data_IF_057026156403
#
_entry.id   IF_057026156403
#
_cell.length_a   1.000
_cell.length_b   1.000
_cell.length_c   1.000
_cell.angle_alpha   90.00
_cell.angle_beta   90.00
_cell.angle_gamma   90.00
#
_symmetry.space_group_name_H-M   'P 1'
#
loop_
_entity.id
_entity.type
_entity.pdbx_description
1 polymer ?
#
# COMPACT_ATOMS: atom_id res chain seq x y z
N UNK A 1 -3.58 24.29 1.88
CA UNK A 1 -3.46 22.78 1.74
C UNK A 1 -1.75 23.08 2.32
N UNK A 2 -1.53 22.11 3.11
CA UNK A 2 0.34 21.66 3.66
C UNK A 2 0.74 20.67 2.65
N UNK A 3 1.05 20.79 2.07
CA UNK A 3 1.90 19.57 1.03
C UNK A 3 2.62 18.83 2.32
N UNK A 4 2.71 17.63 2.07
CA UNK A 4 3.79 16.84 2.62
C UNK A 4 4.62 15.91 1.63
N UNK A 5 5.52 15.76 1.32
CA UNK A 5 6.56 14.50 0.78
C UNK A 5 5.98 13.02 0.21
N UNK A 6 5.93 13.22 -0.91
CA UNK A 6 5.43 12.14 -1.34
C UNK A 6 6.41 11.17 -1.87
N UNK A 7 7.05 9.81 -1.44
CA UNK A 7 7.64 9.15 -2.20
C UNK A 7 7.27 8.56 -3.14
N UNK A 8 8.56 8.13 -4.66
CA UNK A 8 8.14 7.85 -5.55
C UNK A 8 9.44 6.81 -6.27
N UNK A 9 8.94 6.05 -6.91
CA UNK A 9 9.91 5.29 -7.66
C UNK A 9 10.03 5.48 -9.07
N UNK A 10 11.07 5.66 -10.03
CA UNK A 10 11.09 5.72 -11.08
C UNK A 10 10.46 4.48 -11.80
N UNK A 11 9.87 4.19 -13.03
CA UNK A 11 9.60 3.07 -13.77
C UNK A 11 11.04 2.13 -13.97
N UNK A 12 10.83 0.79 -13.38
CA UNK A 12 12.30 0.01 -13.80
C UNK A 12 12.00 -0.37 -15.67
N UNK A 13 13.76 -0.49 -16.21
CA UNK A 13 13.77 -1.17 -16.84
C UNK A 13 13.29 -2.68 -17.33
N UNK A 14 13.00 -3.33 -16.04
CA UNK A 14 12.59 -5.17 -15.86
C UNK A 14 10.90 -4.13 -15.84
N UNK A 15 10.39 -3.68 -15.49
CA UNK A 15 8.65 -3.39 -15.09
C UNK A 15 8.29 -4.31 -16.03
N UNK A 16 8.53 -4.88 -17.03
CA UNK A 16 7.47 -5.66 -17.89
C UNK A 16 7.78 -7.39 -16.88
N UNK A 17 8.61 -7.64 -15.94
CA UNK A 17 8.96 -8.85 -15.58
C UNK A 17 7.88 -8.77 -13.69
N UNK A 18 7.28 -7.63 -13.39
CA UNK A 18 6.19 -7.13 -12.46
C UNK A 18 5.59 -8.69 -12.47
N UNK A 19 5.34 -8.92 -10.84
CA UNK A 19 4.39 -9.69 -10.19
C UNK A 19 3.06 -9.76 -10.89
N UNK A 20 2.33 -10.54 -11.54
CA UNK A 20 1.25 -10.61 -12.33
C UNK A 20 0.77 -12.24 -11.40
N UNK A 21 -0.80 -11.96 -10.87
CA UNK A 21 -1.40 -13.39 -10.52
C UNK A 21 -3.02 -13.14 -10.63
N UNK A 22 -3.50 -12.02 -9.70
CA UNK A 22 -5.22 -12.34 -10.01
C UNK A 22 -5.51 -11.54 -11.03
N UNK A 23 -4.90 -11.06 -12.10
CA UNK A 23 -5.31 -10.55 -13.30
C UNK A 23 -4.37 -11.23 -14.57
N UNK A 24 -4.92 -11.18 -15.88
CA UNK A 24 -4.25 -12.16 -17.30
C UNK A 24 -2.95 -11.20 -16.91
N UNK A 25 -2.21 -12.09 -17.23
CA UNK A 25 -0.30 -11.38 -17.36
C UNK A 25 -0.45 -10.78 -18.70
N UNK A 26 -0.56 -9.36 -18.91
CA UNK A 26 0.09 -8.85 -20.28
C UNK A 26 1.23 -7.99 -19.68
N UNK A 27 2.28 -8.05 -20.76
CA UNK A 27 3.44 -7.29 -20.48
C UNK A 27 3.36 -5.88 -20.93
N UNK A 28 3.51 -4.63 -19.67
CA UNK A 28 3.18 -3.65 -20.34
C UNK A 28 3.88 -2.77 -20.94
N UNK A 29 3.43 -1.69 -21.83
CA UNK A 29 4.70 -1.19 -22.28
C UNK A 29 5.09 -0.36 -21.82
N UNK A 30 6.33 -0.50 -21.68
CA UNK A 30 7.73 1.00 -20.56
C UNK A 30 7.75 2.14 -21.44
N UNK A 31 7.07 2.45 -22.93
CA UNK A 31 7.31 4.04 -22.90
C UNK A 31 5.78 4.40 -22.49
N UNK A 32 5.03 3.59 -22.41
CA UNK A 32 3.15 4.61 -21.55
C UNK A 32 3.34 3.84 -20.45
N UNK A 33 3.76 3.23 -19.48
CA UNK A 33 4.09 3.19 -18.22
C UNK A 33 4.58 4.31 -17.51
N UNK A 34 6.32 4.86 -18.25
CA UNK A 34 7.12 5.99 -18.14
C UNK A 34 6.65 7.72 -18.03
N UNK A 35 5.02 7.62 -19.33
CA UNK A 35 4.44 8.77 -20.03
C UNK A 35 3.28 8.81 -18.57
N UNK A 36 2.52 7.60 -18.10
CA UNK A 36 1.70 7.51 -17.14
C UNK A 36 2.46 7.90 -15.62
N UNK A 37 3.64 7.30 -15.20
CA UNK A 37 4.10 7.95 -14.31
C UNK A 37 4.38 9.05 -13.88
N UNK A 38 5.01 9.68 -15.31
CA UNK A 38 5.06 11.09 -15.14
C UNK A 38 4.12 11.87 -14.73
N UNK A 39 2.97 11.90 -15.30
CA UNK A 39 1.85 12.55 -15.22
C UNK A 39 1.31 12.31 -13.72
N UNK A 40 1.46 11.22 -13.21
CA UNK A 40 0.86 10.75 -12.08
C UNK A 40 1.99 12.01 -11.34
N UNK A 41 3.21 11.69 -11.46
CA UNK A 41 3.79 12.58 -10.34
C UNK A 41 3.88 14.15 -10.95
N UNK A 42 3.83 14.86 -11.95
CA UNK A 42 2.75 16.34 -12.23
C UNK A 42 1.76 16.34 -11.17
N UNK A 43 1.09 15.44 -11.19
CA UNK A 43 -0.59 15.80 -10.40
C UNK A 43 0.24 15.97 -9.28
N UNK A 44 0.86 15.10 -8.42
CA UNK A 44 1.23 15.27 -7.35
C UNK A 44 1.42 16.42 -6.86
N UNK A 45 2.82 17.18 -7.74
CA UNK A 45 3.28 18.46 -7.52
C UNK A 45 2.60 19.53 -7.73
N UNK A 46 1.48 19.31 -8.45
CA UNK A 46 0.73 19.99 -8.47
C UNK A 46 -0.37 20.49 -7.11
N UNK A 47 -0.81 19.29 -6.59
CA UNK A 47 -1.63 19.42 -5.38
C UNK A 47 -0.61 20.09 -4.04
N UNK A 48 0.87 20.18 -4.48
CA UNK A 48 1.44 20.96 -3.99
C UNK A 48 2.36 19.93 -2.77
N UNK A 49 2.61 18.79 -3.18
CA UNK A 49 3.29 17.64 -2.78
C UNK A 49 4.95 17.89 -3.42
N UNK A 50 5.71 17.54 -2.16
CA UNK A 50 7.19 17.57 -2.76
C UNK A 50 7.60 15.97 -3.17
N UNK A 51 8.04 15.78 -3.70
CA UNK A 51 8.73 14.53 -4.83
C UNK A 51 9.55 13.78 -4.24
N UNK A 52 10.01 12.65 -3.47
CA UNK A 52 11.27 12.09 -3.30
C UNK A 52 10.89 10.89 -3.82
N UNK A 53 11.73 11.15 -5.19
CA UNK A 53 12.30 10.11 -5.77
C UNK A 53 13.20 8.89 -5.68
N UNK A 54 12.74 8.25 -5.97
CA UNK A 54 13.44 7.15 -5.08
C UNK A 54 14.00 6.35 -6.63
N UNK A 55 15.64 5.83 -6.82
CA UNK A 55 16.30 4.85 -7.95
C UNK A 55 17.15 3.80 -7.47
N UNK A 56 17.47 3.72 -6.07
CA UNK A 56 18.57 2.89 -5.83
C UNK A 56 17.83 1.48 -5.92
N UNK A 57 16.95 1.09 -5.83
CA UNK A 57 16.31 -0.29 -6.20
C UNK A 57 15.86 -0.64 -7.95
N UNK A 58 16.20 0.41 -9.12
CA UNK A 58 15.93 0.41 -10.04
C UNK A 58 16.17 -1.51 -10.93
N UNK A 59 16.94 -2.08 -9.99
CA UNK A 59 16.98 -3.41 -10.67
C UNK A 59 16.11 -4.77 -10.76
N UNK A 60 15.15 -3.47 -9.47
CA UNK A 60 13.72 -4.44 -8.76
C UNK A 60 12.92 -4.06 -9.98
N UNK A 61 12.30 -5.54 -10.70
CA UNK A 61 10.63 -4.95 -11.72
C UNK A 61 9.73 -4.14 -10.89
N UNK A 62 8.87 -4.96 -9.84
CA UNK A 62 8.30 -4.02 -8.56
C UNK A 62 8.64 -2.80 -7.73
N UNK A 63 9.86 -2.43 -8.07
CA UNK A 63 9.94 -1.03 -6.95
C UNK A 63 9.38 -0.26 -7.43
N UNK A 64 8.96 0.06 -8.46
CA UNK A 64 7.48 1.17 -8.73
C UNK A 64 6.98 1.09 -7.23
N UNK A 65 6.46 0.46 -6.66
CA UNK A 65 5.23 -0.14 -6.18
C UNK A 65 5.81 0.01 -4.62
N UNK A 66 6.26 1.36 -3.99
CA UNK A 66 6.64 1.53 -2.76
C UNK A 66 5.95 1.99 -1.92
N UNK A 67 4.50 1.69 -1.76
CA UNK A 67 3.29 1.47 -1.49
C UNK A 67 3.62 0.67 -0.58
N UNK A 68 4.18 -1.07 -1.46
CA UNK A 68 3.80 -2.17 -0.57
C UNK A 68 5.22 -2.87 0.82
N UNK A 69 6.27 -1.47 0.82
CA UNK A 69 7.44 -1.43 1.05
C UNK A 69 6.95 -0.68 2.91
N UNK A 70 5.87 -0.10 3.46
CA UNK A 70 5.62 -0.23 4.90
C UNK A 70 4.65 0.81 4.87
N UNK A 71 4.37 1.29 6.13
CA UNK A 71 3.39 2.68 6.40
C UNK A 71 3.46 3.79 7.19
N UNK A 72 3.91 4.77 6.57
CA UNK A 72 3.77 6.13 7.86
C UNK A 72 3.02 6.20 8.50
N UNK A 73 3.31 6.35 9.99
CA UNK A 73 1.99 6.54 11.03
C UNK A 73 2.30 7.21 12.39
N UNK A 74 2.40 8.73 11.62
CA UNK A 74 2.67 9.98 12.65
C UNK A 74 4.57 9.53 12.53
N UNK A 75 5.11 9.73 13.65
CA UNK A 75 6.68 9.93 13.39
C UNK A 75 6.99 8.45 13.53
N UNK A 76 6.59 7.71 12.90
CA UNK A 76 6.90 6.17 12.83
C UNK A 76 6.68 5.81 11.00
N UNK A 77 7.20 4.40 10.80
CA UNK A 77 7.48 3.66 10.27
C UNK A 77 7.30 2.49 9.95
N UNK A 78 6.10 2.11 9.84
CA UNK A 78 5.84 0.46 9.79
C UNK A 78 6.52 -0.20 8.36
N UNK A 79 7.47 -1.13 9.17
CA UNK A 79 8.45 -1.40 7.94
C UNK A 79 7.59 -2.91 7.56
N UNK A 80 7.45 -2.97 5.96
CA UNK A 80 6.52 -4.08 5.73
C UNK A 80 7.57 -5.25 6.04
N UNK A 81 7.13 -6.85 5.75
CA UNK A 81 7.95 -8.00 5.77
C UNK A 81 7.30 -8.43 4.43
N UNK A 82 7.49 -8.04 3.76
CA UNK A 82 6.78 -8.70 2.06
C UNK A 82 6.90 -10.15 1.94
N UNK A 83 5.84 -11.26 1.92
CA UNK A 83 6.10 -12.51 1.04
C UNK A 83 6.64 -12.70 0.17
N UNK A 84 6.07 -11.93 -1.01
CA UNK A 84 7.26 -12.32 -2.06
C UNK A 84 8.45 -11.98 -2.34
N UNK A 85 9.39 -13.22 -2.44
CA UNK A 85 11.05 -12.70 -2.03
C UNK A 85 11.32 -11.81 -3.18
N UNK A 86 11.04 -11.80 -4.28
CA UNK A 86 11.74 -10.74 -5.21
C UNK A 86 12.34 -9.43 -4.98
N UNK A 87 10.85 -9.05 -3.95
CA UNK A 87 10.49 -7.69 -3.28
C UNK A 87 11.10 -7.37 -1.81
N UNK A 88 11.37 -8.69 -1.54
CA UNK A 88 12.15 -7.89 -0.13
C UNK A 88 12.90 -6.95 -0.17
N UNK A 89 13.71 -7.09 -1.12
CA UNK A 89 14.61 -6.13 -1.03
C UNK A 89 14.56 -4.79 -1.10
N UNK A 90 13.24 -4.11 -1.95
CA UNK A 90 12.83 -3.13 -2.21
C UNK A 90 12.59 -2.57 -0.52
N UNK A 91 12.61 -3.33 0.76
CA UNK A 91 12.10 -2.84 1.91
C UNK A 91 13.09 -2.49 2.31
N UNK A 92 14.40 -2.54 2.48
CA UNK A 92 15.37 -2.30 3.16
C UNK A 92 15.97 -0.66 2.93
N UNK A 93 15.42 -0.74 1.36
CA UNK A 93 15.97 0.38 0.59
C UNK A 93 15.18 1.67 0.85
N UNK A 94 13.60 1.74 1.40
CA UNK A 94 12.63 2.46 1.40
C UNK A 94 12.84 2.51 2.66
N UNK A 95 13.48 2.00 3.79
CA UNK A 95 12.69 2.02 5.28
C UNK A 95 14.03 3.01 5.51
N UNK A 96 15.33 2.58 4.99
CA UNK A 96 16.36 3.73 5.24
C UNK A 96 15.86 5.01 5.02
N UNK A 97 15.39 5.43 3.74
CA UNK A 97 14.86 7.04 3.93
C UNK A 97 14.19 7.77 4.96
N UNK A 98 13.45 6.53 5.85
CA UNK A 98 12.26 7.14 6.96
C UNK A 98 13.42 6.85 8.17
N UNK A 99 14.61 6.57 8.24
CA UNK A 99 15.42 6.06 8.86
C UNK A 99 15.85 7.32 10.23
N UNK A 100 16.01 8.54 9.29
CA UNK A 100 16.84 9.84 9.97
C UNK A 100 15.93 10.42 10.94
N UNK A 101 14.06 10.20 10.30
CA UNK A 101 13.25 11.18 10.31
C UNK A 101 11.80 10.48 11.30
N UNK A 102 11.94 9.47 11.19
CA UNK A 102 10.71 8.02 11.92
C UNK A 102 11.64 6.81 12.39
N UNK A 103 10.61 6.71 14.12
CA UNK A 103 11.18 5.52 14.64
C UNK A 103 10.64 4.58 13.73
N UNK A 104 11.56 3.51 13.33
CA UNK A 104 11.31 2.10 12.16
C UNK A 104 10.66 1.04 13.19
N UNK A 105 9.39 0.52 12.79
CA UNK A 105 8.93 -0.06 13.67
C UNK A 105 8.44 -1.75 12.66
N UNK A 106 9.35 -2.42 13.28
CA UNK A 106 9.45 -4.01 12.70
C UNK A 106 8.38 -4.57 12.83
N UNK A 107 7.82 -5.83 11.87
CA UNK A 107 7.12 -7.13 12.05
C UNK A 107 8.74 -8.40 12.09
N UNK A 108 8.48 -9.25 12.66
CA UNK A 108 9.14 -10.65 13.57
C UNK A 108 8.63 -11.50 12.28
N UNK A 109 9.32 -12.41 11.79
CA UNK A 109 8.83 -14.13 11.30
C UNK A 109 7.79 -14.78 12.66
N UNK A 110 6.91 -15.24 12.15
CA UNK A 110 6.45 -15.97 10.97
C UNK A 110 5.41 -14.61 10.18
N UNK A 111 5.51 -13.27 11.04
CA UNK A 111 4.90 -12.20 9.81
C UNK A 111 4.90 -12.26 8.64
N UNK A 112 3.99 -12.13 8.09
CA UNK A 112 4.25 -11.66 6.33
C UNK A 112 2.89 -10.83 6.27
N UNK A 113 3.50 -8.94 5.36
CA UNK A 113 2.78 -7.82 5.58
C UNK A 113 3.54 -7.30 4.48
N UNK A 114 2.32 -6.44 3.61
CA UNK A 114 2.61 -5.94 1.76
C UNK A 114 1.72 -5.03 2.70
N UNK A 115 2.14 -3.19 2.39
CA UNK A 115 1.54 -2.36 2.64
C UNK A 115 0.35 -1.54 1.85
N UNK A 116 0.30 -2.55 0.92
CA UNK A 116 -1.07 -2.68 0.05
C UNK A 116 -2.37 -2.82 1.10
N UNK A 117 -2.26 -3.78 1.75
CA UNK A 117 -2.63 -4.51 2.71
C UNK A 117 -3.07 -3.39 4.16
N UNK A 118 -2.22 -2.70 3.99
CA UNK A 118 -3.00 -1.55 5.15
C UNK A 118 -3.58 -0.37 4.59
N UNK A 119 -4.53 -0.10 5.18
CA UNK A 119 -5.71 1.18 4.84
C UNK A 119 -5.64 2.06 5.37
N UNK A 120 -5.10 2.78 5.84
CA UNK A 120 -5.42 3.98 7.22
C UNK A 120 -5.67 5.22 6.96
N UNK A 121 -6.92 5.22 7.55
CA UNK A 121 -7.97 6.63 8.19
C UNK A 121 -7.69 7.18 9.48
N UNK A 122 -7.72 8.13 9.43
CA UNK A 122 -7.16 9.13 10.48
C UNK A 122 -6.28 7.92 11.60
N UNK A 123 -7.07 7.58 12.93
CA UNK A 123 -6.46 6.76 13.74
C UNK A 123 -6.83 5.03 13.42
N UNK A 124 -7.66 4.87 12.44
CA UNK A 124 -8.27 3.21 12.33
C UNK A 124 -7.07 3.04 11.23
N UNK A 125 -6.77 1.47 11.45
CA UNK A 125 -6.44 0.96 10.54
C UNK A 125 -6.51 0.06 10.40
N UNK A 126 -7.40 -0.63 9.33
CA UNK A 126 -7.62 -1.40 8.31
C UNK A 126 -6.46 -2.53 8.13
N UNK A 127 -6.57 -4.05 8.36
CA UNK A 127 -5.46 -4.51 7.86
C UNK A 127 -5.90 -5.78 7.34
N UNK A 128 -5.80 -6.18 6.16
CA UNK A 128 -6.21 -7.56 5.29
C UNK A 128 -5.31 -8.40 5.52
N UNK A 129 -6.39 -9.60 5.62
CA UNK A 129 -5.58 -10.73 5.91
C UNK A 129 -5.68 -11.40 4.05
N UNK A 130 -4.99 -11.44 3.11
CA UNK A 130 -5.08 -11.59 1.93
C UNK A 130 -3.85 -12.76 1.72
N UNK A 131 -3.39 -13.12 0.46
CA UNK A 131 -2.22 -14.47 0.17
C UNK A 131 -0.85 -13.22 0.40
N UNK A 132 -0.37 -12.10 0.56
CA UNK A 132 0.40 -11.43 0.88
C UNK A 132 0.56 -11.22 2.12
N UNK A 133 -0.65 -11.05 3.41
CA UNK A 133 -0.86 -10.57 4.67
C UNK A 133 -1.23 -11.44 6.04
N UNK A 134 -0.57 -12.04 6.30
CA UNK A 134 -1.58 -13.27 7.40
C UNK A 134 -1.69 -12.69 8.91
N UNK A 135 -2.33 -13.61 9.35
CA UNK A 135 -2.83 -13.39 10.73
C UNK A 135 -1.56 -12.38 11.58
N UNK A 136 -0.51 -13.52 11.80
CA UNK A 136 0.27 -13.10 12.78
C UNK A 136 1.06 -11.39 12.10
N UNK A 137 0.49 -11.29 11.55
CA UNK A 137 0.84 -9.76 11.16
C UNK A 137 0.17 -8.52 11.44
N UNK A 138 -1.16 -9.29 11.44
CA UNK A 138 -2.33 -8.39 11.99
C UNK A 138 -2.07 -8.11 13.42
N UNK A 139 -1.78 -9.40 14.16
CA UNK A 139 -1.42 -9.38 15.73
C UNK A 139 -0.20 -8.56 16.23
N UNK A 140 0.85 -8.44 15.66
CA UNK A 140 2.19 -8.05 15.51
C UNK A 140 1.71 -6.21 15.64
N UNK A 141 1.47 -5.78 14.46
CA UNK A 141 0.70 -4.82 13.86
C UNK A 141 0.11 -4.03 14.83
N UNK A 142 -1.27 -4.93 15.21
CA UNK A 142 -2.27 -4.14 16.41
C UNK A 142 -1.49 -4.24 17.82
N UNK A 143 -0.18 -4.85 18.19
CA UNK A 143 0.28 -4.76 19.35
C UNK A 143 1.54 -3.51 19.40
N UNK A 144 1.65 -3.19 18.18
CA UNK A 144 3.06 -2.63 17.99
C UNK A 144 2.78 -1.00 17.58
N UNK A 145 1.55 -0.68 17.31
CA UNK A 145 0.92 0.65 17.18
C UNK A 145 -0.48 1.33 17.93
N UNK A 146 -1.10 0.12 18.25
CA UNK A 146 -1.98 0.48 19.55
C UNK A 146 -1.30 1.04 20.77
N UNK A 147 0.00 1.49 21.27
CA UNK A 147 0.32 2.30 22.13
C UNK A 147 0.60 3.40 21.42
N UNK A 148 0.36 3.52 19.93
CA UNK A 148 0.56 4.96 19.14
C UNK A 148 -0.62 5.67 19.13
N UNK A 149 -1.54 5.13 19.70
CA UNK A 149 -3.24 5.44 19.90
C UNK A 149 -3.85 4.84 18.48
N UNK A 150 -3.40 4.04 17.72
CA UNK A 150 -4.41 3.30 16.65
C UNK A 150 -4.66 2.51 17.21
N UNK A 151 -6.24 2.26 16.39
CA UNK A 151 -7.02 0.91 16.55
C UNK A 151 -7.14 0.36 15.53
N UNK A 152 -6.93 -0.71 15.08
CA UNK A 152 -6.57 -1.73 14.45
C UNK A 152 -7.46 -3.00 14.07
N UNK A 153 -8.18 -3.15 12.81
CA UNK A 153 -9.44 -3.95 12.84
C UNK A 153 -8.51 -5.14 11.69
N UNK A 154 -9.29 -6.38 11.52
CA UNK A 154 -8.83 -7.15 10.46
C UNK A 154 -9.49 -7.54 9.51
N UNK A 155 -9.14 -7.13 8.44
CA UNK A 155 -10.04 -7.65 7.32
C UNK A 155 -10.03 -8.68 6.53
N UNK A 156 -11.39 -9.52 6.26
CA UNK A 156 -10.98 -10.61 5.54
C UNK A 156 -11.08 -10.26 3.87
N UNK A 157 -9.48 -10.32 3.10
CA UNK A 157 -9.88 -10.01 1.46
C UNK A 157 -9.66 -11.27 0.42
N UNK A 158 -10.84 -11.11 -0.31
CA UNK A 158 -10.71 -12.14 -0.84
C UNK A 158 -10.98 -11.71 -2.89
N UNK A 159 -10.60 -12.61 -3.75
CA UNK A 159 -10.35 -12.06 -5.48
C UNK A 159 -9.61 -11.09 -6.13
N UNK A 160 -8.79 -10.25 -4.80
CA UNK A 160 -7.67 -9.56 -5.20
C UNK A 160 -6.48 -9.78 -4.89
N UNK A 161 -5.23 -8.71 -4.75
CA UNK A 161 -4.29 -9.17 -4.52
C UNK A 161 -4.17 -8.51 -3.18
N UNK A 162 -4.86 -7.12 -2.38
CA UNK A 162 -4.15 -6.46 -1.12
C UNK A 162 -5.73 -5.85 -1.35
N UNK A 163 -6.15 -5.54 -0.04
CA UNK A 163 -6.81 -4.60 1.18
C UNK A 163 -7.33 -3.25 -0.10
N UNK A 164 -6.39 -2.63 -0.42
CA UNK A 164 -6.59 -1.65 -1.26
C UNK A 164 -6.48 -1.83 -2.77
N UNK A 165 -6.53 -2.74 -3.09
CA UNK A 165 -7.17 -2.99 -4.32
C UNK A 165 -9.07 -3.02 -4.42
N UNK A 166 -9.46 -3.43 -3.17
CA UNK A 166 -10.97 -3.32 -2.81
C UNK A 166 -11.18 -2.30 -2.15
N UNK A 167 -10.74 -1.90 -1.58
CA UNK A 167 -11.33 -0.10 -0.27
C UNK A 167 -10.27 0.60 -0.53
N UNK A 168 -10.50 1.64 -0.29
CA UNK A 168 -10.13 2.87 -0.50
C UNK A 168 -10.62 4.22 0.45
N UNK A 169 -10.39 4.88 1.37
CA UNK A 169 -10.72 5.93 1.91
C UNK A 169 -10.65 7.14 0.60
N UNK A 170 -11.99 7.85 0.67
CA UNK A 170 -12.22 9.16 -0.25
C UNK A 170 -11.94 10.51 0.43
N UNK A 171 -12.49 10.21 1.88
CA UNK A 171 -12.38 11.04 2.89
C UNK A 171 -11.78 10.54 4.50
N UNK A 172 -12.05 11.13 5.70
CA UNK A 172 -12.29 10.59 6.75
C UNK A 172 -13.53 9.70 7.45
N UNK A 173 -14.52 10.03 6.66
CA UNK A 173 -16.04 8.96 6.99
C UNK A 173 -16.48 8.41 5.74
N UNK A 174 -15.93 8.12 4.68
CA UNK A 174 -16.35 7.75 3.34
C UNK A 174 -15.11 6.68 2.69
N UNK A 175 -15.82 5.82 2.62
CA UNK A 175 -15.06 4.66 1.87
C UNK A 175 -15.46 4.37 0.76
N UNK A 176 -14.98 3.98 -0.54
CA UNK A 176 -15.15 3.59 -1.67
C UNK A 176 -14.88 2.31 -1.91
N UNK A 177 -15.53 0.71 -2.24
CA UNK A 177 -15.32 -0.25 -1.31
C UNK A 177 -15.85 -1.50 -2.81
N UNK A 178 -15.56 -2.31 -3.45
CA UNK A 178 -15.81 -3.47 -4.18
C UNK A 178 -16.40 -4.46 -2.76
N UNK A 179 -17.64 -4.90 -2.93
CA UNK A 179 -18.49 -5.73 -1.81
C UNK A 179 -17.91 -6.92 -2.40
N UNK A 180 -17.99 -7.84 -3.05
CA UNK A 180 -17.64 -8.78 -4.16
C UNK A 180 -16.05 -9.49 -3.28
N UNK A 181 -15.25 -8.33 -2.77
CA UNK A 181 -14.18 -8.67 -2.71
C UNK A 181 -13.97 -8.42 -0.88
N UNK A 182 -14.35 -7.32 -0.09
CA UNK A 182 -14.39 -7.03 1.49
C UNK A 182 -15.76 -7.33 1.68
N UNK A 183 -16.44 -7.99 3.13
CA UNK A 183 -17.16 -7.31 3.32
C UNK A 183 -17.72 -6.44 4.08
N UNK A 184 -18.66 -5.18 3.99
CA UNK A 184 -18.63 -4.06 3.77
C UNK A 184 -19.42 -3.55 5.53
N UNK A 185 -20.08 -4.47 5.87
CA UNK A 185 -20.60 -5.30 7.09
C UNK A 185 -19.31 -4.77 8.54
N UNK A 186 -17.84 -4.93 7.89
CA UNK A 186 -16.80 -5.21 8.39
C UNK A 186 -16.41 -3.84 8.76
N UNK A 187 -17.19 -2.70 7.90
CA UNK A 187 -16.95 -1.41 8.21
C UNK A 187 -17.84 -0.33 8.82
N UNK A 188 -18.27 -0.57 9.96
CA UNK A 188 -19.57 -0.12 10.68
C UNK A 188 -19.34 1.26 11.22
N UNK A 189 -19.93 2.18 10.90
CA UNK A 189 -19.66 3.45 10.91
C UNK A 189 -19.29 3.77 10.12
N UNK A 190 -18.85 3.94 9.28
CA UNK A 190 -18.66 3.98 7.48
C UNK A 190 -19.53 4.77 6.27
N UNK A 191 -19.80 5.56 5.76
CA UNK A 191 -20.22 6.39 4.59
C UNK A 191 -19.93 5.25 3.59
N UNK A 192 -20.51 4.43 3.25
CA UNK A 192 -20.10 3.33 2.01
C UNK A 192 -20.21 3.93 0.31
N UNK A 193 -19.59 3.94 -0.10
CA UNK A 193 -19.69 3.45 -1.40
C UNK A 193 -19.50 2.17 -2.17
N UNK A 194 -20.54 1.84 -3.14
CA UNK A 194 -19.76 0.79 -3.59
C UNK A 194 -19.54 0.71 -4.64
N UNK A 195 -17.91 0.10 -5.56
CA UNK A 195 -17.77 0.21 -6.81
C UNK A 195 -19.02 -0.49 -7.76
N UNK A 196 -19.29 -0.47 -8.94
CA UNK A 196 -20.21 -0.68 -9.86
C UNK A 196 -19.88 -2.13 -10.57
N UNK A 197 -20.57 -2.94 -11.09
CA UNK A 197 -20.16 -4.19 -11.35
C UNK A 197 -18.99 -4.42 -12.45
N UNK A 198 -19.45 -3.16 -13.07
CA UNK A 198 -18.68 -3.33 -14.80
C UNK A 198 -17.03 -2.47 -14.46
N UNK A 199 -17.17 -1.99 -13.21
CA UNK A 199 -15.98 -1.57 -12.77
C UNK A 199 -14.83 -2.01 -11.69
N UNK A 200 -14.55 -3.19 -11.33
CA UNK A 200 -13.90 -4.13 -10.25
C UNK A 200 -13.29 -3.36 -9.35
N UNK A 201 -12.11 -2.86 -10.27
CA UNK A 201 -11.14 -2.52 -9.81
C UNK A 201 -11.27 -0.51 -9.17
N UNK A 202 -12.27 0.07 -9.60
CA UNK A 202 -12.62 1.49 -9.48
C UNK A 202 -12.65 1.77 -7.92
N UNK A 203 -12.46 0.83 -7.18
CA UNK A 203 -12.23 0.79 -5.72
C UNK A 203 -10.70 1.98 -4.95
#
# INVERSE_FOLDING_TARGET
MRGGIAFVHKVPDSFEDCLTTHIAKERPNLERARRQWKTYCERLEQLGYELKVLEENAHLADALFVEDTGVVLGGHFLQARMSAPSRREEVALVSKEFSETHRIVELKPPATLDGGDVLRVGRKLFVGQSGRTNREAYEQVRSLVGPLGYDVMAIEVTGCLHLKTAVTALDEETLLLNPRWVNPARFCGWKIVTTPDEEPFSA
#
